data_IF_842705053787
#
_entry.id   IF_842705053787
#
_cell.length_a   1.000
_cell.length_b   1.000
_cell.length_c   1.000
_cell.angle_alpha   90.00
_cell.angle_beta   90.00
_cell.angle_gamma   90.00
#
_symmetry.space_group_name_H-M   'P 1'
#
loop_
_entity.id
_entity.type
_entity.pdbx_description
1 polymer ?
#
# COMPACT_ATOMS: atom_id res chain seq x y z
N UNK A 1 -17.07 15.20 15.09
CA UNK A 1 -16.82 16.72 15.20
C UNK A 1 -17.49 16.55 16.51
N UNK A 2 -18.59 16.86 16.88
CA UNK A 2 -19.02 16.94 18.36
C UNK A 2 -18.49 16.48 19.59
N UNK A 3 -18.66 14.80 19.53
CA UNK A 3 -17.78 13.92 19.78
C UNK A 3 -16.81 13.74 20.50
N UNK A 4 -15.68 14.59 19.32
CA UNK A 4 -14.52 15.26 19.84
C UNK A 4 -13.53 14.46 18.52
N UNK A 5 -13.95 13.89 17.41
CA UNK A 5 -13.21 13.59 16.08
C UNK A 5 -11.98 14.36 15.98
N UNK A 6 -10.80 14.21 15.88
CA UNK A 6 -9.51 15.03 15.48
C UNK A 6 -9.73 14.50 13.80
N UNK A 7 -10.05 13.49 13.23
CA UNK A 7 -10.49 13.56 11.84
C UNK A 7 -11.88 12.57 11.32
N UNK A 8 -12.37 13.11 10.32
CA UNK A 8 -14.01 12.48 10.20
C UNK A 8 -13.46 11.67 8.38
N UNK A 9 -13.99 10.65 8.98
CA UNK A 9 -14.22 9.73 7.62
C UNK A 9 -15.52 9.92 6.93
N UNK A 10 -16.22 9.97 5.90
CA UNK A 10 -17.15 10.03 5.03
C UNK A 10 -17.31 8.54 4.08
N UNK A 11 -17.85 7.57 4.76
CA UNK A 11 -17.87 6.17 3.75
C UNK A 11 -18.80 6.64 2.54
N UNK A 12 -17.98 6.00 2.07
CA UNK A 12 -18.63 5.53 0.14
C UNK A 12 -19.69 6.86 -0.14
N UNK A 13 -19.29 8.36 -0.27
CA UNK A 13 -19.85 9.37 -1.10
C UNK A 13 -19.85 8.94 -2.84
N UNK A 14 -20.98 9.26 -3.26
CA UNK A 14 -21.22 8.40 -4.73
C UNK A 14 -21.34 9.92 -5.99
N UNK A 15 -21.48 10.84 -5.37
CA UNK A 15 -21.37 12.19 -6.08
C UNK A 15 -20.26 13.37 -6.12
N UNK A 16 -19.75 13.95 -7.02
CA UNK A 16 -19.15 14.85 -6.69
C UNK A 16 -19.72 16.15 -6.06
N UNK A 17 -21.30 15.71 -5.77
CA UNK A 17 -21.66 17.51 -5.50
C UNK A 17 -21.49 17.09 -3.11
N UNK A 18 -21.29 15.39 -3.56
CA UNK A 18 -21.36 15.07 -1.92
C UNK A 18 -19.81 15.00 -1.65
N UNK A 19 -18.77 14.88 -2.41
CA UNK A 19 -17.57 15.20 -2.48
C UNK A 19 -17.40 16.78 -2.13
N UNK A 20 -17.96 16.97 -2.81
CA UNK A 20 -17.32 19.06 -2.76
C UNK A 20 -18.51 19.59 -1.08
N UNK A 21 -19.28 18.89 -1.06
CA UNK A 21 -20.11 19.22 0.36
C UNK A 21 -19.25 18.88 1.84
N UNK A 22 -18.73 17.92 1.28
CA UNK A 22 -18.11 17.13 2.95
C UNK A 22 -17.21 18.01 3.53
N UNK A 23 -16.04 18.74 2.93
CA UNK A 23 -14.82 19.41 3.83
C UNK A 23 -15.66 20.63 4.06
N UNK A 24 -16.41 21.29 3.39
CA UNK A 24 -17.08 22.62 3.66
C UNK A 24 -17.88 22.23 4.97
N UNK A 25 -18.59 21.20 5.29
CA UNK A 25 -19.45 21.05 6.21
C UNK A 25 -18.51 20.61 7.92
N UNK A 26 -17.39 20.36 7.75
CA UNK A 26 -16.37 19.82 8.88
C UNK A 26 -15.41 21.16 9.12
N UNK A 27 -15.16 21.59 10.33
CA UNK A 27 -13.95 21.91 11.09
C UNK A 27 -12.98 21.14 10.92
N UNK A 28 -13.00 19.66 10.73
CA UNK A 28 -11.78 18.92 11.59
C UNK A 28 -10.96 18.27 9.83
N UNK A 29 -10.02 18.14 10.16
CA UNK A 29 -9.38 17.02 8.49
C UNK A 29 -10.58 16.22 8.22
N UNK A 30 -10.48 15.57 6.98
CA UNK A 30 -11.56 14.87 6.22
C UNK A 30 -10.94 13.78 5.66
N UNK A 31 -10.90 12.71 5.92
CA UNK A 31 -10.19 11.47 5.28
C UNK A 31 -11.39 11.23 3.64
N UNK A 32 -10.85 10.71 2.93
CA UNK A 32 -11.28 10.24 1.66
C UNK A 32 -10.87 8.66 1.31
N UNK A 33 -11.79 7.72 1.32
CA UNK A 33 -10.87 6.85 0.76
C UNK A 33 -11.17 6.19 -0.85
N UNK A 34 -10.44 5.75 -1.29
CA UNK A 34 -10.02 6.01 -2.80
C UNK A 34 -10.21 4.34 -2.81
N UNK A 35 -10.86 3.73 -2.42
CA UNK A 35 -11.28 2.85 -3.46
C UNK A 35 -11.82 2.05 -4.50
N UNK A 36 -11.14 1.31 -5.11
CA UNK A 36 -11.38 0.39 -6.28
C UNK A 36 -13.03 -0.14 -6.55
N UNK A 37 -13.87 0.20 -5.61
CA UNK A 37 -15.03 -0.66 -5.99
C UNK A 37 -16.03 0.44 -7.03
N UNK A 38 -15.79 1.57 -7.68
CA UNK A 38 -16.49 1.86 -9.02
C UNK A 38 -17.64 2.73 -8.49
N UNK A 39 -18.16 2.27 -7.56
CA UNK A 39 -19.27 3.46 -6.55
C UNK A 39 -18.96 4.60 -6.15
N UNK A 40 -17.51 5.32 -5.94
CA UNK A 40 -16.99 6.58 -5.93
C UNK A 40 -16.44 7.48 -6.43
N UNK A 41 -16.36 8.16 -7.10
CA UNK A 41 -15.76 9.41 -8.08
C UNK A 41 -14.24 8.92 -8.01
N UNK A 42 -13.56 9.05 -9.14
CA UNK A 42 -12.22 8.64 -9.13
C UNK A 42 -11.55 9.86 -9.03
N UNK A 43 -10.76 10.04 -8.45
CA UNK A 43 -9.92 11.52 -8.19
C UNK A 43 -8.09 11.29 -8.03
N UNK A 44 -7.92 12.33 -8.77
CA UNK A 44 -5.98 12.45 -8.09
C UNK A 44 -6.07 12.85 -7.00
N UNK A 45 -4.88 12.69 -6.39
CA UNK A 45 -4.76 13.35 -4.61
C UNK A 45 -4.95 15.22 -4.98
N UNK A 46 -4.21 16.01 -6.32
CA UNK A 46 -4.32 17.08 -6.54
C UNK A 46 -5.59 17.38 -6.49
N UNK A 47 -6.75 16.91 -7.29
CA UNK A 47 -8.43 17.29 -7.28
C UNK A 47 -8.96 16.85 -5.74
N UNK A 48 -8.26 16.29 -4.98
CA UNK A 48 -8.72 15.90 -3.58
C UNK A 48 -8.75 17.15 -2.73
N UNK A 49 -7.40 17.40 -3.28
CA UNK A 49 -6.54 18.58 -1.90
C UNK A 49 -7.26 19.78 -2.46
N UNK A 50 -7.56 19.69 -3.89
CA UNK A 50 -8.52 21.21 -4.05
C UNK A 50 -10.09 21.25 -3.62
N UNK A 51 -10.56 19.94 -3.80
CA UNK A 51 -11.98 19.94 -3.03
C UNK A 51 -12.16 19.58 -1.14
N UNK A 52 -10.63 20.10 -0.73
CA UNK A 52 -10.69 19.96 0.86
C UNK A 52 -10.16 18.96 1.84
N UNK A 53 -9.86 17.82 1.03
CA UNK A 53 -9.73 16.53 1.74
C UNK A 53 -8.12 16.52 2.69
N UNK A 54 -7.20 16.79 3.36
CA UNK A 54 -6.44 16.37 4.00
C UNK A 54 -5.99 14.95 4.20
N UNK A 55 -6.51 13.90 4.33
CA UNK A 55 -5.94 12.85 3.57
C UNK A 55 -6.61 11.94 2.85
N UNK A 56 -5.83 10.96 2.12
CA UNK A 56 -6.39 9.95 0.93
C UNK A 56 -5.92 8.59 1.27
N UNK A 57 -6.61 7.72 1.69
CA UNK A 57 -6.33 6.41 1.62
C UNK A 57 -6.40 5.69 0.57
N UNK A 58 -5.86 4.55 -0.05
CA UNK A 58 -5.37 3.33 -1.05
C UNK A 58 -5.65 1.80 -0.54
N UNK A 59 -7.00 1.65 -0.34
CA UNK A 59 -6.82 0.36 0.48
C UNK A 59 -6.67 -0.81 -0.05
N UNK A 60 -6.58 -0.91 -1.20
CA UNK A 60 -6.72 -2.62 -1.96
C UNK A 60 -6.28 -1.83 -3.45
N UNK A 61 -5.51 -1.06 -3.44
CA UNK A 61 -4.81 -0.70 -5.09
C UNK A 61 -3.01 -2.09 -5.49
N UNK A 62 -3.02 -2.36 -4.37
CA UNK A 62 -1.59 -2.79 -4.37
C UNK A 62 -1.81 -4.32 -4.33
N UNK A 63 -2.69 -4.79 -3.66
CA UNK A 63 -3.40 -6.15 -3.54
C UNK A 63 -4.07 -6.36 -4.97
N UNK A 64 -5.11 -5.87 -5.51
CA UNK A 64 -5.69 -5.83 -7.25
C UNK A 64 -4.66 -6.17 -8.57
N UNK A 65 -3.67 -4.74 -8.15
CA UNK A 65 -2.21 -4.95 -9.19
C UNK A 65 -1.70 -6.49 -8.79
N UNK A 66 -1.57 -6.83 -7.91
CA UNK A 66 -0.45 -8.01 -7.16
C UNK A 66 -1.32 -9.16 -7.62
N UNK A 67 -2.53 -9.40 -7.85
CA UNK A 67 -3.30 -10.84 -8.10
C UNK A 67 -3.01 -10.86 -9.45
N UNK A 68 -3.16 -10.55 -10.69
CA UNK A 68 -2.81 -10.82 -12.04
C UNK A 68 -1.22 -11.76 -12.33
N UNK A 69 -0.34 -10.48 -11.80
CA UNK A 69 1.01 -10.76 -11.31
C UNK A 69 1.08 -12.50 -10.73
N UNK A 70 0.71 -12.81 -9.63
CA UNK A 70 0.59 -13.52 -8.94
C UNK A 70 -0.33 -14.57 -9.68
N UNK A 71 -1.12 -14.44 -10.25
CA UNK A 71 -1.82 -15.77 -11.34
C UNK A 71 -1.29 -16.07 -12.24
N UNK A 72 -0.24 -15.05 -12.93
CA UNK A 72 0.40 -15.43 -14.10
C UNK A 72 1.28 -16.45 -13.62
N UNK A 73 2.36 -16.14 -12.74
CA UNK A 73 3.43 -16.74 -12.59
C UNK A 73 2.79 -18.40 -11.75
N UNK A 74 1.93 -18.14 -10.97
CA UNK A 74 0.96 -19.86 -11.03
C UNK A 74 0.38 -20.70 -11.92
N UNK A 75 0.37 -20.16 -13.02
CA UNK A 75 -0.61 -20.91 -13.83
C UNK A 75 0.71 -21.07 -14.99
N UNK A 76 2.02 -20.73 -14.97
CA UNK A 76 2.94 -20.95 -15.54
C UNK A 76 3.75 -22.01 -14.90
N UNK A 77 3.92 -22.14 -13.64
CA UNK A 77 4.22 -23.14 -12.71
C UNK A 77 3.28 -24.31 -13.04
N UNK A 78 2.16 -24.04 -12.98
CA UNK A 78 0.83 -25.35 -13.04
C UNK A 78 1.27 -26.31 -14.17
N UNK A 79 1.67 -25.14 -15.27
CA UNK A 79 1.68 -25.93 -16.28
C UNK A 79 2.83 -26.71 -17.25
N UNK A 80 3.96 -25.87 -16.42
CA UNK A 80 5.25 -26.54 -16.96
C UNK A 80 6.17 -27.20 -15.73
N UNK A 81 5.71 -27.02 -14.48
CA UNK A 81 6.85 -27.37 -12.97
C UNK A 81 7.75 -26.66 -12.93
N UNK A 82 7.64 -25.17 -13.39
CA UNK A 82 8.96 -24.11 -13.21
C UNK A 82 8.62 -22.89 -14.07
N UNK A 83 8.74 -22.06 -13.43
CA UNK A 83 9.27 -20.16 -13.43
C UNK A 83 10.47 -19.79 -14.00
N UNK A 84 11.41 -20.96 -14.95
CA UNK A 84 12.13 -20.14 -15.44
C UNK A 84 12.15 -19.53 -16.51
N UNK A 85 10.93 -19.78 -17.76
CA UNK A 85 10.46 -18.49 -18.95
C UNK A 85 10.00 -17.43 -18.26
N UNK A 86 9.85 -17.08 -16.89
CA UNK A 86 9.07 -16.00 -16.40
C UNK A 86 9.98 -15.55 -15.34
N UNK A 87 11.47 -15.54 -15.63
CA UNK A 87 12.42 -14.69 -14.03
C UNK A 87 12.71 -13.55 -14.56
N UNK A 88 12.37 -13.11 -15.81
CA UNK A 88 12.44 -11.50 -15.97
C UNK A 88 11.29 -10.79 -15.70
N UNK A 89 10.34 -11.77 -15.08
CA UNK A 89 8.84 -10.90 -14.42
C UNK A 89 8.60 -10.83 -13.84
N UNK A 90 9.47 -11.15 -12.74
CA UNK A 90 9.49 -11.23 -11.52
C UNK A 90 10.74 -10.75 -10.46
N UNK A 91 10.52 -10.53 -9.65
CA UNK A 91 11.65 -9.28 -8.82
C UNK A 91 12.99 -10.36 -8.44
N UNK A 92 14.22 -10.32 -8.67
CA UNK A 92 15.48 -10.88 -8.18
C UNK A 92 15.67 -10.73 -6.87
N UNK A 93 16.88 -11.97 -6.32
CA UNK A 93 16.61 -11.30 -4.80
C UNK A 93 17.38 -10.24 -4.22
N UNK A 94 18.24 -9.79 -5.15
CA UNK A 94 18.77 -8.35 -4.67
C UNK A 94 17.83 -7.50 -4.93
N UNK A 95 16.77 -7.32 -5.81
CA UNK A 95 16.19 -6.27 -5.57
C UNK A 95 15.10 -5.96 -4.77
N UNK A 96 14.52 -7.85 -4.46
CA UNK A 96 14.06 -8.33 -3.13
C UNK A 96 14.45 -7.60 -1.59
N UNK A 97 15.79 -8.20 -1.48
CA UNK A 97 16.93 -7.50 -0.69
C UNK A 97 17.05 -5.97 -0.35
N UNK A 98 17.24 -5.15 -1.84
CA UNK A 98 17.30 -3.91 -1.33
C UNK A 98 15.87 -3.05 -0.67
N UNK A 99 14.89 -3.63 -1.75
CA UNK A 99 13.24 -3.18 -1.22
C UNK A 99 13.08 -3.67 0.37
N UNK A 100 13.90 -4.53 0.98
CA UNK A 100 13.85 -4.94 2.42
C UNK A 100 14.51 -4.21 3.35
N UNK A 101 15.31 -3.36 2.60
CA UNK A 101 16.48 -2.79 3.62
C UNK A 101 17.60 -3.74 3.65
N UNK A 102 17.91 -4.92 3.64
CA UNK A 102 18.95 -5.80 3.92
C UNK A 102 20.37 -4.94 4.32
N UNK A 103 20.72 -3.60 3.45
CA UNK A 103 21.97 -3.31 3.71
C UNK A 103 21.67 -2.38 5.08
N UNK A 104 20.64 -2.27 6.12
CA UNK A 104 20.64 -1.18 6.84
C UNK A 104 20.39 -2.73 8.12
N UNK A 105 20.19 -3.56 7.76
CA UNK A 105 20.28 -5.14 8.65
C UNK A 105 21.70 -5.61 8.70
N UNK A 106 22.63 -5.43 7.85
CA UNK A 106 23.83 -5.48 7.58
C UNK A 106 24.40 -5.04 8.47
N UNK A 107 24.32 -3.68 8.50
CA UNK A 107 24.85 -2.50 9.06
C UNK A 107 24.55 -2.30 10.63
N UNK A 108 23.13 -2.96 10.64
CA UNK A 108 22.87 -2.88 12.42
C UNK A 108 23.63 -4.58 12.85
N UNK A 109 23.72 -5.39 11.87
CA UNK A 109 24.29 -6.50 12.92
C UNK A 109 25.63 -6.29 12.58
N UNK A 110 26.42 -5.73 12.14
CA UNK A 110 27.95 -5.02 11.80
C UNK A 110 28.16 -4.03 13.67
N UNK A 111 27.06 -3.27 14.13
CA UNK A 111 27.11 -2.29 14.94
C UNK A 111 27.12 -3.46 16.15
N UNK A 112 25.59 -4.10 16.32
CA UNK A 112 25.89 -5.26 17.45
C UNK A 112 26.06 -6.72 17.14
N UNK A 113 26.91 -6.88 16.68
CA UNK A 113 27.91 -7.89 16.60
C UNK A 113 28.23 -8.80 18.35
N UNK A 114 27.04 -9.82 17.81
CA UNK A 114 26.87 -10.97 19.12
C UNK A 114 27.66 -11.66 18.29
N UNK A 115 28.80 -11.98 19.85
CA UNK A 115 29.75 -13.07 19.67
C UNK A 115 29.47 -14.42 19.42
N UNK A 116 30.64 -14.77 18.56
CA UNK A 116 30.38 -16.28 17.87
C UNK A 116 30.05 -17.30 19.12
N UNK A 117 30.03 -16.84 20.28
CA UNK A 117 29.86 -17.92 21.67
C UNK A 117 28.39 -17.52 21.90
N UNK A 118 27.57 -16.58 21.40
CA UNK A 118 26.10 -16.22 21.67
C UNK A 118 24.88 -16.86 20.28
N UNK A 119 26.19 -17.23 19.30
CA UNK A 119 25.26 -17.48 18.26
C UNK A 119 25.37 -19.28 18.06
N UNK A 120 26.43 -20.13 19.06
CA UNK A 120 26.56 -21.43 19.35
C UNK A 120 25.38 -21.88 20.42
N UNK A 121 24.47 -21.13 21.15
CA UNK A 121 23.51 -21.21 21.99
C UNK A 121 22.36 -21.25 21.89
N UNK A 122 22.16 -21.46 20.16
CA UNK A 122 20.31 -21.54 19.50
C UNK A 122 20.55 -22.17 18.31
#
# INVERSE_FOLDING_TARGET
>A
EEAGADVIFVEAPRTMEQLQAIPKMLNVPTLYNMASSGKTPFLTADEMQELGFRLVIYPNFMLMAAIPAMTRVLHELKRTGSIKGMLNEVASFTEFFDLMGMDQVKELEARYQVSDKARAGY
#
